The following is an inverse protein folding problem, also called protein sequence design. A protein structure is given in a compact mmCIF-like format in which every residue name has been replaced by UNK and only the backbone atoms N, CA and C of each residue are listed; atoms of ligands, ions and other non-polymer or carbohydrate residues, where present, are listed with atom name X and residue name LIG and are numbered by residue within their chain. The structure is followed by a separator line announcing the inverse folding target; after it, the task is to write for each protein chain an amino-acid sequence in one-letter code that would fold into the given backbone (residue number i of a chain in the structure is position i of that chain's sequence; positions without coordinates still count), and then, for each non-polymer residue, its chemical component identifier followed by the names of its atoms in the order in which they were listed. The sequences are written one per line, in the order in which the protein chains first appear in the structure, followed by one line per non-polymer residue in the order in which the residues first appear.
data_IF_225722115551
#
_entry.id   IF_225722115551
#
_cell.length_a   1.000
_cell.length_b   1.000
_cell.length_c   1.000
_cell.angle_alpha   90.00
_cell.angle_beta   90.00
_cell.angle_gamma   90.00
#
_symmetry.space_group_name_H-M   'P 1'
#
loop_
_entity.id
_entity.type
_entity.pdbx_description
1 polymer ?
#
# COMPACT_ATOMS: atom_id res chain seq x y z
N UNK A 1 35.60 4.67 -39.35
CA UNK A 1 34.35 4.76 -38.21
C UNK A 1 33.82 5.79 -39.06
N UNK A 2 33.58 5.71 -39.75
CA UNK A 2 32.13 6.88 -40.37
C UNK A 2 30.85 6.29 -40.64
N UNK A 3 30.92 4.98 -41.07
CA UNK A 3 29.72 4.51 -41.83
C UNK A 3 28.49 3.88 -40.33
N UNK A 4 29.22 3.85 -39.45
CA UNK A 4 28.23 3.44 -37.92
C UNK A 4 27.28 4.34 -37.34
N UNK A 5 28.65 5.24 -37.48
CA UNK A 5 27.79 6.48 -36.36
C UNK A 5 26.42 7.56 -37.57
N UNK A 6 26.71 7.17 -38.55
CA UNK A 6 25.42 7.37 -40.03
C UNK A 6 24.35 6.64 -39.95
N UNK A 7 24.53 5.04 -39.69
CA UNK A 7 23.90 4.36 -39.05
C UNK A 7 22.75 4.43 -38.39
N UNK A 8 23.67 4.67 -36.73
CA UNK A 8 23.01 4.99 -35.88
C UNK A 8 21.67 6.54 -36.14
N UNK A 9 22.33 7.54 -36.51
CA UNK A 9 21.98 8.58 -36.65
C UNK A 9 20.37 8.57 -37.50
N UNK A 10 20.78 7.68 -38.52
CA UNK A 10 19.54 7.03 -39.39
C UNK A 10 18.46 6.17 -38.92
N UNK A 11 18.59 5.24 -37.79
CA UNK A 11 18.21 4.24 -36.92
C UNK A 11 17.21 5.57 -36.21
N UNK A 12 17.60 6.25 -35.48
CA UNK A 12 17.38 7.24 -34.63
C UNK A 12 15.98 8.29 -35.10
N UNK A 13 16.78 8.83 -36.00
CA UNK A 13 15.63 9.82 -37.32
C UNK A 13 14.17 8.70 -37.39
N UNK A 14 14.54 7.66 -37.70
CA UNK A 14 13.67 6.25 -38.12
C UNK A 14 12.43 6.49 -37.01
N UNK A 15 13.10 6.21 -36.21
CA UNK A 15 12.46 5.45 -34.95
C UNK A 15 11.67 6.40 -34.45
N UNK A 16 12.27 7.71 -33.74
CA UNK A 16 11.56 9.06 -34.07
C UNK A 16 10.16 9.40 -34.79
N UNK A 17 10.49 9.33 -36.08
CA UNK A 17 9.21 9.48 -37.16
C UNK A 17 8.69 8.52 -36.52
N UNK A 18 8.63 7.27 -36.77
CA UNK A 18 7.21 5.79 -36.37
C UNK A 18 6.77 6.18 -35.39
N UNK A 19 7.51 6.56 -34.24
CA UNK A 19 6.75 6.67 -33.34
C UNK A 19 5.77 8.06 -33.04
N UNK A 20 6.31 9.22 -33.64
CA UNK A 20 5.21 10.73 -33.32
C UNK A 20 4.25 9.86 -34.90
N UNK A 21 4.44 9.45 -35.75
CA UNK A 21 3.04 8.97 -36.67
C UNK A 21 2.28 8.25 -35.88
N UNK A 22 2.89 7.21 -35.66
CA UNK A 22 1.73 6.35 -34.25
C UNK A 22 0.89 7.31 -33.48
N UNK A 23 1.89 8.50 -32.35
CA UNK A 23 0.62 8.87 -31.91
C UNK A 23 0.03 9.82 -32.67
N UNK A 24 0.21 10.15 -33.44
CA UNK A 24 -0.97 10.70 -34.21
C UNK A 24 -2.01 10.08 -34.65
N UNK A 25 -1.68 9.24 -35.17
CA UNK A 25 -2.89 8.40 -35.61
C UNK A 25 -3.63 7.46 -34.32
N UNK A 26 -2.99 7.24 -33.59
CA UNK A 26 -3.61 6.50 -31.87
C UNK A 26 -4.15 7.36 -30.92
N UNK A 27 -3.30 8.73 -31.04
CA UNK A 27 -3.21 9.50 -30.00
C UNK A 27 -2.08 9.69 -28.87
N UNK A 28 -1.97 9.82 -28.25
CA UNK A 28 -0.60 10.11 -26.38
C UNK A 28 -1.03 8.52 -26.26
N UNK A 29 0.05 7.46 -26.35
CA UNK A 29 -0.06 6.32 -26.04
C UNK A 29 1.53 6.17 -24.89
N UNK A 30 2.06 6.90 -24.67
CA UNK A 30 3.46 7.01 -23.85
C UNK A 30 2.77 7.83 -22.50
N UNK A 31 1.72 7.11 -21.69
CA UNK A 31 1.49 7.25 -20.55
C UNK A 31 2.83 7.02 -19.74
N UNK A 32 3.63 7.84 -19.17
CA UNK A 32 4.23 7.54 -18.02
C UNK A 32 3.86 7.52 -16.60
N UNK A 33 3.94 6.61 -15.83
CA UNK A 33 3.53 7.02 -14.39
C UNK A 33 2.36 5.42 -13.88
N UNK A 34 2.25 5.56 -12.84
CA UNK A 34 0.91 4.08 -12.29
C UNK A 34 -0.23 4.71 -13.17
N UNK A 35 -0.50 3.81 -14.90
CA UNK A 35 -1.82 3.98 -14.96
C UNK A 35 -2.93 4.29 -14.25
N UNK A 36 -4.16 4.78 -14.73
CA UNK A 36 -5.37 5.07 -14.19
C UNK A 36 -5.66 3.38 -13.41
N UNK A 37 -5.74 2.85 -13.95
CA UNK A 37 -5.89 1.51 -13.95
C UNK A 37 -4.94 0.84 -12.66
N UNK A 38 -3.38 0.84 -12.58
CA UNK A 38 -3.28 0.73 -11.29
C UNK A 38 -3.08 1.56 -10.32
N UNK A 39 -4.02 3.14 -10.45
CA UNK A 39 -3.75 3.75 -9.27
C UNK A 39 -5.45 3.31 -8.79
N UNK A 40 -6.55 2.73 -9.50
CA UNK A 40 -7.71 2.21 -9.34
C UNK A 40 -7.43 1.07 -8.45
N UNK A 41 -6.56 0.05 -8.92
CA UNK A 41 -6.04 -1.09 -8.54
C UNK A 41 -5.40 -1.44 -6.95
N UNK A 42 -4.27 -0.50 -7.22
CA UNK A 42 -3.94 -0.14 -5.58
C UNK A 42 -4.72 0.75 -4.64
N UNK A 43 -5.69 1.35 -5.27
CA UNK A 43 -6.66 2.18 -4.13
C UNK A 43 -8.02 0.66 -3.49
N UNK A 44 -8.22 -0.23 -4.57
CA UNK A 44 -8.91 -1.22 -4.24
C UNK A 44 -8.27 -1.86 -3.46
N UNK A 45 -6.92 -2.44 -3.34
CA UNK A 45 -6.06 -3.13 -2.67
C UNK A 45 -6.28 -3.06 -1.38
N UNK A 46 -5.78 -1.62 -1.09
CA UNK A 46 -5.55 -1.05 0.26
C UNK A 46 -7.36 -1.06 1.17
N UNK A 47 -8.02 -0.74 0.38
CA UNK A 47 -9.66 -0.54 0.75
C UNK A 47 -9.87 -2.28 1.14
N UNK A 48 -9.63 -2.92 0.47
CA UNK A 48 -9.77 -4.34 0.94
C UNK A 48 -9.17 -5.18 1.52
N UNK A 49 -7.98 -4.37 1.93
CA UNK A 49 -7.03 -4.40 3.12
C UNK A 49 -7.64 -3.78 4.56
N UNK A 50 -8.46 -2.75 4.23
CA UNK A 50 -9.02 -2.12 5.37
C UNK A 50 -10.31 -2.96 5.87
N UNK A 51 -11.17 -3.25 5.16
CA UNK A 51 -12.50 -4.53 5.17
C UNK A 51 -12.09 -5.65 5.68
N UNK A 52 -11.13 -6.38 5.17
CA UNK A 52 -10.55 -7.36 6.15
C UNK A 52 -10.11 -7.04 7.17
N UNK A 53 -9.74 -6.18 7.85
CA UNK A 53 -9.03 -5.82 9.22
C UNK A 53 -10.53 -5.21 10.27
N UNK A 54 -11.49 -4.94 9.51
CA UNK A 54 -12.65 -4.49 10.37
C UNK A 54 -13.67 -5.97 10.40
N UNK A 55 -13.82 -6.75 9.58
CA UNK A 55 -14.46 -7.96 9.71
C UNK A 55 -14.05 -8.65 10.67
N UNK A 56 -12.62 -9.35 10.41
CA UNK A 56 -11.63 -9.60 11.25
C UNK A 56 -12.32 -9.83 12.47
N UNK A 57 -13.41 -10.55 13.56
CA UNK A 57 -13.84 -11.10 14.73
C UNK A 57 -12.73 -10.77 15.91
N UNK A 58 -11.51 -11.50 15.37
CA UNK A 58 -10.49 -11.43 16.08
C UNK A 58 -9.76 -9.65 16.06
N UNK A 59 -9.63 -8.97 15.25
CA UNK A 59 -8.80 -7.95 14.95
C UNK A 59 -10.05 -6.53 15.95
N UNK A 60 -11.59 -6.94 16.19
CA UNK A 60 -12.26 -6.16 17.05
C UNK A 60 -12.10 -6.48 18.13
N UNK A 61 -11.88 -7.77 18.71
CA UNK A 61 -12.02 -8.22 20.15
C UNK A 61 -10.35 -7.84 20.48
N UNK A 62 -9.26 -7.72 19.89
CA UNK A 62 -7.66 -6.87 19.97
C UNK A 62 -7.90 -5.53 20.53
N UNK A 63 -9.20 -5.19 19.44
CA UNK A 63 -8.91 -3.52 19.58
C UNK A 63 -9.77 -3.02 21.44
N UNK A 64 -10.67 -3.73 21.47
CA UNK A 64 -11.16 -3.97 22.75
C UNK A 64 -10.05 -3.91 24.02
N UNK A 65 -9.31 -4.94 23.78
CA UNK A 65 -8.62 -5.41 24.81
C UNK A 65 -7.17 -4.29 24.76
N UNK A 66 -6.63 -3.76 23.61
CA UNK A 66 -6.00 -2.73 23.69
C UNK A 66 -6.17 -1.27 24.07
N UNK A 67 -7.50 -1.10 23.89
CA UNK A 67 -8.00 0.24 24.70
C UNK A 67 -8.16 -0.03 26.09
N UNK A 68 -8.21 -1.24 27.09
CA UNK A 68 -8.35 -1.58 28.35
C UNK A 68 -6.55 -1.56 28.97
N UNK A 69 -5.94 -1.69 27.94
CA UNK A 69 -4.52 -2.24 28.67
C UNK A 69 -3.52 -0.57 28.12
N UNK A 70 -4.34 0.06 27.31
CA UNK A 70 -3.70 1.30 27.20
C UNK A 70 -4.14 2.51 27.96
N UNK A 71 -5.61 2.28 28.68
CA UNK A 71 -6.50 3.28 29.88
C UNK A 71 -5.10 2.73 31.30
N UNK A 72 -4.48 1.38 31.10
CA UNK A 72 -4.18 1.20 32.49
C UNK A 72 -2.60 1.30 32.57
N UNK A 73 -2.05 2.10 31.56
CA UNK A 73 -0.69 2.86 31.32
C UNK A 73 0.33 1.81 30.22
N UNK A 74 0.14 0.99 30.20
CA UNK A 74 1.19 -0.08 29.69
C UNK A 74 1.53 0.64 28.20
N UNK A 75 3.01 -0.30 28.22
CA UNK A 75 3.86 0.11 27.19
C UNK A 75 3.38 -0.21 25.86
N UNK A 76 3.64 0.41 24.71
CA UNK A 76 3.49 -0.74 23.10
C UNK A 76 3.57 -1.74 23.41
N UNK A 77 4.81 -2.23 23.91
CA UNK A 77 5.64 -3.38 24.20
C UNK A 77 4.77 -4.44 24.45
N UNK A 78 4.47 -4.13 25.86
CA UNK A 78 3.52 -4.85 26.74
C UNK A 78 2.09 -5.07 26.30
N UNK A 79 1.52 -3.93 25.38
CA UNK A 79 0.60 -4.49 24.85
C UNK A 79 0.27 -5.59 23.83
N UNK A 80 1.34 -5.51 23.21
CA UNK A 80 2.04 -6.26 21.65
C UNK A 80 2.01 -8.03 22.50
N UNK A 81 2.91 -7.63 23.60
CA UNK A 81 2.73 -9.26 24.08
C UNK A 81 2.06 -9.73 25.19
N UNK A 82 0.86 -8.91 25.36
CA UNK A 82 -0.19 -9.35 26.09
C UNK A 82 -1.06 -9.99 24.89
N UNK A 83 -1.06 -8.82 23.74
CA UNK A 83 -2.06 -9.54 22.74
C UNK A 83 -1.57 -10.76 22.42
N UNK A 84 -0.21 -10.89 21.84
CA UNK A 84 0.25 -12.38 21.54
C UNK A 84 0.30 -13.52 22.84
N UNK A 85 0.17 -13.54 23.79
CA UNK A 85 -0.03 -14.54 25.00
C UNK A 85 -1.71 -14.72 24.80
N UNK A 86 -2.90 -13.95 24.91
CA UNK A 86 -3.73 -13.34 24.52
C UNK A 86 -4.43 -14.54 23.16
N UNK A 87 -3.25 -15.23 22.53
CA UNK A 87 -3.35 -15.36 21.20
C UNK A 87 -4.18 -14.73 19.98
N UNK A 88 -4.00 -13.78 20.24
CA UNK A 88 -4.47 -12.68 19.09
C UNK A 88 -3.85 -12.52 17.68
N UNK A 89 -3.89 -12.56 16.70
CA UNK A 89 -2.77 -12.20 15.30
C UNK A 89 -3.40 -11.45 14.50
N UNK A 90 -2.37 -10.79 14.00
CA UNK A 90 -2.85 -9.97 13.11
C UNK A 90 -3.68 -10.36 11.69
N UNK A 91 -4.31 -9.38 11.00
CA UNK A 91 -5.22 -10.22 9.66
C UNK A 91 -4.25 -11.04 8.72
N UNK A 92 -2.85 -11.14 8.98
CA UNK A 92 -2.09 -11.74 7.82
C UNK A 92 -1.76 -13.22 8.80
N UNK A 93 -2.05 -12.84 10.23
CA UNK A 93 -1.41 -14.52 10.96
C UNK A 93 -0.28 -14.24 11.63
N UNK A 94 0.59 -13.05 11.55
CA UNK A 94 1.80 -13.25 12.61
C UNK A 94 1.51 -12.30 13.91
N UNK A 95 2.40 -12.45 14.56
CA UNK A 95 2.58 -11.80 15.96
C UNK A 95 2.38 -10.23 15.69
N UNK A 96 1.61 -9.55 16.94
CA UNK A 96 1.85 -8.51 17.00
C UNK A 96 3.45 -7.67 17.51
N UNK A 97 3.62 -6.52 16.87
CA UNK A 97 4.91 -6.01 17.27
C UNK A 97 3.84 -4.34 18.26
N UNK A 98 5.09 -4.14 18.84
CA UNK A 98 4.74 -2.04 19.70
C UNK A 98 4.12 -1.34 18.45
N UNK A 99 5.13 -1.35 17.36
CA UNK A 99 4.21 -0.54 16.12
C UNK A 99 3.18 -0.73 15.43
N UNK A 100 3.15 -2.11 15.56
CA UNK A 100 1.15 -2.48 15.00
C UNK A 100 0.69 -1.73 15.93
N UNK A 101 0.94 -2.10 17.15
CA UNK A 101 -0.04 -1.55 18.70
C UNK A 101 -0.47 -0.15 18.75
N UNK A 102 1.25 1.04 18.39
CA UNK A 102 0.73 2.17 17.85
C UNK A 102 0.07 2.34 16.72
N UNK A 103 -0.16 2.09 15.44
CA UNK A 103 -0.57 1.99 14.52
C UNK A 103 -2.23 2.28 14.31
N UNK A 104 -2.59 0.59 15.88
CA UNK A 104 -3.76 0.41 15.93
C UNK A 104 -4.15 1.40 16.35
N UNK A 105 -3.57 1.92 17.79
CA UNK A 105 -4.19 2.89 18.17
C UNK A 105 -4.38 4.16 17.42
N UNK A 106 -3.64 4.41 17.22
CA UNK A 106 -3.46 5.95 16.42
C UNK A 106 -5.13 5.89 15.31
N UNK A 107 -5.34 4.65 14.64
CA UNK A 107 -6.49 4.29 13.82
C UNK A 107 -7.77 4.20 15.07
N UNK A 108 -7.96 3.73 16.23
CA UNK A 108 -8.70 3.75 16.97
C UNK A 108 -9.21 4.90 17.31
N UNK A 109 -8.00 6.05 17.91
CA UNK A 109 -8.12 7.32 18.07
C UNK A 109 -8.77 8.24 16.79
N UNK A 110 -8.49 8.54 15.86
CA UNK A 110 -9.02 8.82 14.77
C UNK A 110 -10.41 8.47 14.40
N UNK A 111 -10.29 7.07 14.46
CA UNK A 111 -11.97 6.97 14.36
C UNK A 111 -13.09 6.90 15.47
N UNK A 112 -12.49 8.14 16.36
CA UNK A 112 -13.15 8.54 17.55
C UNK A 112 -14.26 9.61 17.58
N UNK A 113 -13.50 10.14 16.75
CA UNK A 113 -13.43 11.63 16.30
C UNK A 113 -14.21 11.76 14.81
N UNK A 114 -14.82 10.84 14.52
CA UNK A 114 -15.98 11.27 13.49
C UNK A 114 -17.34 10.59 13.86
#
# INVERSE_FOLDING_TARGET
MAIADRERVLISIRTQQAVEARRVRVGEWRVGGPNAKKAAAGLRGAQLSKEMAEDNENSRRASALIRMLRSNGNTLNQIAEQLNLAGFKTPRGFDFSGMQVQRLIKRIESNKLV
#
